data_IF_356886623126
#
_entry.id   IF_356886623126
#
_cell.length_a   1.000
_cell.length_b   1.000
_cell.length_c   1.000
_cell.angle_alpha   90.00
_cell.angle_beta   90.00
_cell.angle_gamma   90.00
#
_symmetry.space_group_name_H-M   'P 1'
#
loop_
_entity.id
_entity.type
_entity.pdbx_description
1 polymer ?
#
# COMPACT_ATOMS: atom_id res chain seq x y z
N UNK A 1 -29.65 -9.56 6.68
CA UNK A 1 -28.34 -9.82 6.91
C UNK A 1 -27.30 -9.65 7.66
N UNK A 2 -26.76 -8.15 6.82
CA UNK A 2 -25.39 -7.37 7.40
C UNK A 2 -26.28 -6.95 8.70
N UNK A 3 -26.78 -6.43 8.96
CA UNK A 3 -27.58 -5.75 10.14
C UNK A 3 -27.28 -7.04 11.28
N UNK A 4 -27.95 -8.12 11.23
CA UNK A 4 -28.06 -9.37 11.97
C UNK A 4 -26.47 -9.45 12.09
N UNK A 5 -26.12 -9.73 11.23
CA UNK A 5 -24.41 -10.03 11.74
C UNK A 5 -23.66 -9.03 12.52
N UNK A 6 -23.70 -7.78 12.10
CA UNK A 6 -23.34 -6.76 13.11
C UNK A 6 -23.87 -6.75 14.15
N UNK A 7 -25.41 -7.05 14.88
CA UNK A 7 -25.46 -7.60 16.28
C UNK A 7 -24.79 -8.23 17.01
N UNK A 8 -24.50 -9.39 16.32
CA UNK A 8 -24.00 -10.46 16.47
C UNK A 8 -22.21 -10.39 16.60
N UNK A 9 -21.58 -9.42 15.94
CA UNK A 9 -20.32 -9.08 16.64
C UNK A 9 -20.26 -8.22 17.39
N UNK A 10 -20.75 -6.88 17.74
CA UNK A 10 -21.44 -6.19 18.87
C UNK A 10 -21.35 -7.02 20.24
N UNK A 11 -22.52 -8.16 20.28
CA UNK A 11 -22.54 -8.91 21.26
C UNK A 11 -21.27 -9.66 21.78
N UNK A 12 -20.63 -10.65 20.97
CA UNK A 12 -19.43 -10.64 20.90
C UNK A 12 -18.36 -9.94 21.76
N UNK A 13 -18.12 -8.89 21.19
CA UNK A 13 -17.52 -7.83 21.39
C UNK A 13 -17.68 -7.16 23.05
N UNK A 14 -18.90 -7.00 23.06
CA UNK A 14 -19.46 -6.62 24.35
C UNK A 14 -19.52 -7.84 25.62
N UNK A 15 -19.39 -8.67 25.37
CA UNK A 15 -18.73 -9.79 25.64
C UNK A 15 -17.64 -10.18 26.46
N UNK A 16 -16.74 -9.84 25.27
CA UNK A 16 -15.73 -10.01 25.87
C UNK A 16 -14.71 -8.80 26.52
N UNK A 17 -15.51 -7.52 26.79
CA UNK A 17 -15.21 -6.37 27.48
C UNK A 17 -14.45 -5.78 26.55
N UNK A 18 -13.29 -6.08 26.76
CA UNK A 18 -12.04 -5.34 26.46
C UNK A 18 -12.06 -5.48 24.53
N UNK A 19 -11.51 -4.11 24.32
CA UNK A 19 -11.32 -4.33 22.57
C UNK A 19 -10.55 -3.33 21.94
N UNK A 20 -9.79 -3.63 20.59
CA UNK A 20 -8.81 -2.67 19.92
C UNK A 20 -9.33 -1.97 18.55
N UNK A 21 -8.91 -1.29 18.33
CA UNK A 21 -9.49 -0.73 16.99
C UNK A 21 -8.01 -0.70 15.85
N UNK A 22 -8.24 -1.40 14.50
CA UNK A 22 -7.61 -1.09 13.38
C UNK A 22 -8.41 -0.02 12.66
N UNK A 23 -7.50 0.99 12.02
CA UNK A 23 -8.36 1.85 11.02
C UNK A 23 -7.30 2.53 9.95
N UNK A 24 -8.41 2.23 9.00
CA UNK A 24 -7.13 2.87 7.67
C UNK A 24 -8.13 3.78 6.85
N UNK A 25 -7.08 4.40 6.29
CA UNK A 25 -7.63 6.07 5.99
C UNK A 25 -7.54 5.86 4.21
N UNK A 26 -8.41 5.37 3.32
CA UNK A 26 -8.11 6.26 2.00
C UNK A 26 -8.62 7.42 1.57
N UNK A 27 -7.34 8.26 1.07
CA UNK A 27 -7.98 9.86 1.17
C UNK A 27 -8.44 9.79 -0.52
N UNK A 28 -8.42 9.08 -1.70
CA UNK A 28 -8.62 9.09 -2.90
C UNK A 28 -10.45 9.22 -3.07
N UNK A 29 -10.96 8.28 -2.34
CA UNK A 29 -12.29 8.04 -2.31
C UNK A 29 -12.97 8.30 -0.89
N UNK A 30 -11.94 9.27 -0.01
CA UNK A 30 -12.94 9.66 1.33
C UNK A 30 -13.77 8.88 2.15
N UNK A 31 -12.51 7.31 2.57
CA UNK A 31 -13.30 6.25 3.39
C UNK A 31 -12.48 5.80 4.72
N UNK A 32 -12.87 5.26 5.41
CA UNK A 32 -12.22 4.47 6.40
C UNK A 32 -12.37 3.38 6.62
N UNK A 33 -11.39 2.69 6.52
CA UNK A 33 -11.84 1.01 6.84
C UNK A 33 -11.72 1.27 8.49
N UNK A 34 -13.10 0.26 8.55
CA UNK A 34 -12.97 0.35 10.27
C UNK A 34 -13.44 -1.13 10.56
N UNK A 35 -12.01 -1.36 11.83
CA UNK A 35 -11.94 -2.98 11.86
C UNK A 35 -11.90 -2.53 13.60
N UNK A 36 -12.46 -3.82 13.69
CA UNK A 36 -12.27 -4.02 15.85
C UNK A 36 -11.60 -5.34 15.85
N UNK A 37 -10.84 -5.65 16.81
CA UNK A 37 -10.17 -6.57 17.45
C UNK A 37 -10.37 -6.97 18.82
N UNK A 38 -10.56 -7.97 19.32
CA UNK A 38 -11.38 -8.59 20.85
C UNK A 38 -10.45 -9.57 20.77
N UNK A 39 -10.91 -10.30 22.54
CA UNK A 39 -10.33 -11.58 22.50
C UNK A 39 -11.32 -12.56 22.97
N UNK A 40 -11.63 -13.41 21.80
CA UNK A 40 -12.58 -14.40 22.49
C UNK A 40 -12.89 -15.38 23.36
N UNK A 41 -13.71 -16.15 23.76
CA UNK A 41 -14.09 -17.04 24.67
C UNK A 41 -13.02 -17.92 24.67
N UNK A 42 -11.85 -18.40 23.43
CA UNK A 42 -11.46 -19.38 23.63
C UNK A 42 -9.87 -19.01 24.20
N UNK A 43 -9.49 -17.43 24.54
CA UNK A 43 -8.72 -17.01 24.57
C UNK A 43 -7.81 -16.48 23.11
N UNK A 44 -8.10 -17.13 22.12
CA UNK A 44 -7.99 -16.34 20.70
C UNK A 44 -8.10 -14.87 20.49
N UNK A 45 -7.23 -14.03 19.70
CA UNK A 45 -7.67 -12.79 19.04
C UNK A 45 -8.58 -13.35 17.83
N UNK A 46 -9.90 -12.39 17.54
CA UNK A 46 -10.93 -12.02 16.65
C UNK A 46 -10.56 -10.92 16.06
N UNK A 47 -10.39 -10.82 15.01
CA UNK A 47 -10.61 -9.83 13.78
C UNK A 47 -11.89 -9.68 12.98
N UNK A 48 -12.48 -8.66 13.17
CA UNK A 48 -13.89 -8.40 12.39
C UNK A 48 -13.56 -7.07 12.07
N UNK A 49 -13.67 -7.24 10.27
CA UNK A 49 -14.54 -5.45 9.70
C UNK A 49 -15.99 -5.56 9.97
N UNK A 50 -16.05 -4.08 10.09
CA UNK A 50 -17.28 -3.61 10.86
C UNK A 50 -17.55 -2.91 9.05
N UNK A 51 -16.95 -1.87 8.72
CA UNK A 51 -17.65 -0.61 7.82
C UNK A 51 -16.72 -0.02 7.45
N UNK A 52 -17.18 0.47 6.17
CA UNK A 52 -16.53 1.40 4.94
C UNK A 52 -17.21 2.88 5.87
N UNK A 53 -16.69 3.54 6.57
CA UNK A 53 -17.18 4.95 6.96
C UNK A 53 -16.33 5.83 5.93
N UNK A 54 -17.42 7.00 5.71
CA UNK A 54 -17.38 8.32 4.67
C UNK A 54 -16.60 9.26 5.12
N UNK A 55 -16.01 9.79 4.91
CA UNK A 55 -15.20 10.86 6.15
C UNK A 55 -15.01 12.19 4.94
N UNK A 56 -15.05 13.30 5.41
CA UNK A 56 -15.19 13.95 4.59
C UNK A 56 -14.23 15.62 4.74
N UNK A 57 -13.03 14.76 5.95
CA UNK A 57 -12.37 15.75 6.44
C UNK A 57 -10.92 14.78 7.27
N UNK A 58 -9.86 14.64 6.02
CA UNK A 58 -8.95 13.66 6.66
C UNK A 58 -8.08 14.59 7.82
N UNK A 59 -8.32 15.35 8.51
CA UNK A 59 -8.08 16.15 9.40
C UNK A 59 -8.20 14.94 10.95
N UNK A 60 -7.01 15.28 11.57
CA UNK A 60 -7.16 14.21 13.36
C UNK A 60 -8.20 14.18 13.96
N UNK A 61 -9.09 15.84 13.80
CA UNK A 61 -9.95 16.14 15.00
C UNK A 61 -11.00 15.53 14.27
N UNK A 62 -11.42 15.56 12.83
CA UNK A 62 -12.88 15.14 12.44
C UNK A 62 -12.39 13.49 12.27
N UNK A 63 -11.35 13.29 12.25
CA UNK A 63 -10.94 11.68 12.39
C UNK A 63 -11.37 11.21 13.78
N UNK A 64 -10.76 11.35 14.67
CA UNK A 64 -11.26 11.53 15.98
C UNK A 64 -12.89 11.25 16.44
N UNK A 65 -13.30 12.09 16.07
CA UNK A 65 -14.99 12.78 16.22
C UNK A 65 -15.65 11.30 15.30
N UNK A 66 -15.06 10.86 13.70
CA UNK A 66 -15.79 9.88 13.32
C UNK A 66 -15.54 8.51 14.20
N UNK A 67 -14.08 8.33 14.45
CA UNK A 67 -14.19 6.81 15.17
C UNK A 67 -14.72 7.00 16.38
N UNK A 68 -14.83 7.84 17.40
CA UNK A 68 -15.86 8.44 18.52
C UNK A 68 -16.95 7.41 17.93
N UNK A 69 -17.45 8.29 17.27
CA UNK A 69 -18.80 8.44 17.08
C UNK A 69 -19.39 6.62 16.54
N UNK A 70 -18.55 6.28 15.48
CA UNK A 70 -18.66 4.86 15.12
C UNK A 70 -18.48 3.59 16.35
N UNK A 71 -17.69 4.15 17.46
CA UNK A 71 -17.73 2.74 18.78
C UNK A 71 -18.98 3.60 19.63
N UNK A 72 -19.14 4.48 19.80
CA UNK A 72 -20.26 4.80 20.88
C UNK A 72 -21.50 4.90 20.70
N UNK A 73 -22.15 5.84 18.57
CA UNK A 73 -23.40 5.30 18.25
C UNK A 73 -23.50 4.06 17.62
N UNK A 74 -22.78 4.52 16.39
CA UNK A 74 -22.93 3.07 15.72
C UNK A 74 -22.94 1.55 16.05
N UNK A 75 -21.97 1.19 17.08
CA UNK A 75 -21.51 0.09 17.86
C UNK A 75 -21.96 0.01 19.08
N UNK A 76 -22.33 1.11 19.64
CA UNK A 76 -23.26 1.05 21.21
C UNK A 76 -22.28 0.32 21.91
N UNK A 77 -20.93 1.04 22.22
CA UNK A 77 -19.64 0.51 22.79
C UNK A 77 -19.32 1.59 23.80
N UNK A 78 -18.61 1.49 24.81
CA UNK A 78 -18.07 1.72 25.49
C UNK A 78 -16.85 1.75 25.43
N UNK A 79 -16.25 3.50 24.90
CA UNK A 79 -15.15 3.62 24.72
C UNK A 79 -13.65 3.40 26.11
N UNK A 80 -14.90 3.46 26.99
CA UNK A 80 -13.46 3.11 28.14
C UNK A 80 -12.85 1.72 28.71
N UNK A 81 -13.85 0.80 27.37
CA UNK A 81 -13.33 -0.47 27.49
C UNK A 81 -12.25 -0.77 26.42
N UNK A 82 -11.77 0.61 25.28
CA UNK A 82 -11.26 0.41 24.01
C UNK A 82 -9.61 0.16 24.99
N UNK A 83 -9.00 -0.32 24.62
CA UNK A 83 -7.61 -0.94 24.84
C UNK A 83 -6.18 -0.91 23.87
N UNK A 84 -6.58 -0.44 22.62
CA UNK A 84 -5.75 -0.60 21.26
C UNK A 84 -6.23 0.23 20.49
N UNK A 85 -5.17 0.97 20.38
CA UNK A 85 -5.64 1.48 18.68
C UNK A 85 -4.32 1.15 17.46
N UNK A 86 -4.55 0.93 16.51
CA UNK A 86 -3.50 0.98 15.04
C UNK A 86 -4.17 1.15 13.57
N UNK A 87 -3.14 2.31 13.66
CA UNK A 87 -2.90 3.22 12.15
C UNK A 87 -1.53 2.87 11.65
N UNK A 88 -1.54 3.74 10.06
CA UNK A 88 -0.24 3.63 9.49
C UNK A 88 -0.02 5.32 9.85
N UNK A 89 1.49 5.60 9.87
CA UNK A 89 2.46 5.91 10.36
C UNK A 89 2.19 7.76 9.75
N UNK A 90 1.35 7.90 9.20
CA UNK A 90 1.10 9.40 8.65
C UNK A 90 0.72 10.36 9.62
N UNK A 91 1.01 11.41 9.58
CA UNK A 91 1.04 12.26 10.73
C UNK A 91 -0.08 12.54 11.38
N UNK A 92 -1.50 12.97 10.75
CA UNK A 92 -2.50 12.98 11.28
C UNK A 92 -2.96 11.71 12.03
N UNK A 93 -2.69 10.71 11.84
CA UNK A 93 -3.01 9.56 12.53
C UNK A 93 -2.21 9.36 13.60
N UNK A 94 -0.89 8.64 13.44
CA UNK A 94 0.07 8.70 14.38
C UNK A 94 0.72 9.94 15.20
N UNK A 95 0.60 10.59 14.91
CA UNK A 95 0.80 12.10 15.64
C UNK A 95 0.86 12.10 16.87
N UNK A 96 2.10 12.13 17.79
CA UNK A 96 2.04 12.37 19.17
C UNK A 96 1.56 13.63 19.78
N UNK A 97 1.15 14.04 19.40
CA UNK A 97 0.47 15.53 19.51
C UNK A 97 -0.23 15.64 19.81
N UNK A 98 -1.30 15.78 18.33
CA UNK A 98 -1.97 16.29 17.77
C UNK A 98 -2.80 15.18 16.74
N UNK A 99 -2.20 13.81 16.26
CA UNK A 99 -2.58 12.74 15.46
C UNK A 99 -3.84 12.36 15.99
N UNK A 100 -4.61 11.40 15.41
CA UNK A 100 -6.10 10.92 16.09
C UNK A 100 -5.56 10.04 16.98
N UNK A 101 -4.01 9.14 17.00
CA UNK A 101 -3.83 8.35 18.41
C UNK A 101 -3.46 9.47 19.48
N UNK A 102 -2.82 10.62 19.37
CA UNK A 102 -3.70 11.69 20.42
C UNK A 102 -4.73 11.80 20.88
N UNK A 103 -5.47 12.16 20.32
CA UNK A 103 -6.99 12.54 20.96
C UNK A 103 -7.79 11.12 21.32
N UNK A 104 -7.75 10.32 20.57
CA UNK A 104 -8.58 9.07 21.15
C UNK A 104 -7.65 8.65 22.55
N UNK A 105 -6.40 8.82 23.17
CA UNK A 105 -5.74 8.65 24.29
C UNK A 105 -6.00 9.77 24.94
N UNK A 106 -6.82 11.40 24.99
CA UNK A 106 -7.61 11.80 25.78
C UNK A 106 -8.72 11.42 25.89
N UNK A 107 -9.55 10.61 25.26
CA UNK A 107 -10.86 10.35 25.71
C UNK A 107 -10.75 8.89 26.85
N UNK A 108 -9.57 8.18 26.64
CA UNK A 108 -9.35 6.91 27.09
C UNK A 108 -7.34 7.28 27.52
N UNK A 109 -7.00 7.45 28.86
CA UNK A 109 -5.67 7.46 28.91
C UNK A 109 -5.41 5.72 28.65
N UNK A 110 -5.96 4.83 29.14
CA UNK A 110 -5.39 3.13 28.97
C UNK A 110 -5.32 2.89 27.43
N UNK A 111 -5.45 3.32 26.66
CA UNK A 111 -5.52 3.34 24.50
C UNK A 111 -3.71 3.09 24.74
N UNK A 112 -3.05 1.92 24.33
CA UNK A 112 -2.26 1.95 23.68
C UNK A 112 -2.28 2.12 22.00
N UNK A 113 -1.16 3.00 21.61
CA UNK A 113 -1.15 3.00 20.52
C UNK A 113 0.06 2.12 19.62
N UNK A 114 -0.05 1.33 18.80
CA UNK A 114 0.53 0.48 18.10
C UNK A 114 0.87 0.62 16.64
N UNK A 115 1.64 1.04 15.85
CA UNK A 115 2.06 1.77 14.48
C UNK A 115 1.73 0.34 13.60
N UNK A 116 1.03 0.14 12.62
CA UNK A 116 0.79 -0.48 11.53
C UNK A 116 1.78 -1.36 11.10
N UNK A 117 2.14 -2.40 11.99
CA UNK A 117 3.22 -3.15 11.41
C UNK A 117 3.59 -3.43 10.08
N UNK A 118 2.44 -3.99 9.15
CA UNK A 118 2.45 -4.02 7.74
C UNK A 118 2.77 -2.53 7.24
N UNK A 119 2.55 -1.61 7.04
CA UNK A 119 2.84 0.03 6.66
C UNK A 119 4.27 0.27 7.17
N UNK A 120 4.75 -0.38 8.38
CA UNK A 120 6.22 -0.14 9.23
C UNK A 120 7.19 -1.10 8.30
N UNK A 121 6.80 -1.96 8.08
CA UNK A 121 7.71 -2.84 7.08
C UNK A 121 8.02 -2.42 5.97
N UNK A 122 6.81 -2.48 5.21
CA UNK A 122 6.76 -1.45 3.77
C UNK A 122 7.89 -0.28 3.83
N UNK A 123 7.55 0.51 5.21
CA UNK A 123 8.90 1.68 5.17
C UNK A 123 10.17 1.34 5.42
N UNK A 124 10.14 0.42 5.66
CA UNK A 124 11.80 -0.67 6.24
C UNK A 124 12.14 -0.66 4.86
N UNK A 125 11.76 -1.36 3.64
CA UNK A 125 11.83 -2.20 2.53
C UNK A 125 12.39 -0.52 1.56
N UNK A 126 10.90 0.37 1.60
CA UNK A 126 11.61 1.50 0.61
C UNK A 126 12.63 2.46 1.00
N UNK A 127 12.79 2.38 2.65
CA UNK A 127 14.44 3.09 2.80
C UNK A 127 15.13 2.62 2.95
N UNK A 128 15.36 0.79 2.65
CA UNK A 128 16.41 0.24 2.76
C UNK A 128 17.23 0.50 1.08
N UNK A 129 16.29 0.83 0.29
CA UNK A 129 16.66 1.26 -1.11
C UNK A 129 17.10 2.22 -0.95
N UNK A 130 16.93 3.40 -0.19
CA UNK A 130 17.73 4.85 0.00
C UNK A 130 19.01 4.65 0.18
N UNK A 131 19.34 4.10 1.02
CA UNK A 131 20.68 3.74 1.29
C UNK A 131 22.36 3.17 0.81
N UNK A 132 21.20 2.72 -0.35
CA UNK A 132 22.46 1.87 -1.34
C UNK A 132 22.00 3.22 -2.64
N UNK A 133 23.70 3.53 -3.39
CA UNK A 133 23.30 4.29 -4.87
C UNK A 133 22.67 3.37 -6.06
N UNK A 134 23.13 2.18 -6.13
CA UNK A 134 22.96 1.14 -7.17
C UNK A 134 21.71 0.93 -7.09
N UNK A 135 20.92 0.75 -5.52
CA UNK A 135 19.69 0.23 -5.74
C UNK A 135 18.62 1.44 -6.23
N UNK A 136 18.89 2.72 -5.54
CA UNK A 136 18.27 3.71 -6.30
C UNK A 136 18.20 4.02 -7.66
N UNK A 137 19.52 3.66 -8.16
CA UNK A 137 19.70 4.03 -10.03
C UNK A 137 18.59 2.67 -10.28
N UNK A 138 18.76 1.75 -10.02
CA UNK A 138 17.75 0.05 -10.21
C UNK A 138 16.50 0.61 -10.50
N UNK A 139 16.15 0.83 -8.79
CA UNK A 139 14.57 1.26 -9.24
C UNK A 139 13.94 2.14 -9.60
N UNK A 140 14.85 3.51 -9.99
CA UNK A 140 14.64 4.91 -11.12
C UNK A 140 14.62 4.11 -12.70
N UNK A 141 15.63 3.24 -12.77
CA UNK A 141 15.04 2.61 -14.02
C UNK A 141 13.81 1.68 -14.04
N UNK A 142 13.56 1.19 -13.20
CA UNK A 142 12.16 0.34 -13.35
C UNK A 142 11.01 1.54 -13.42
N UNK A 143 10.95 2.57 -13.03
CA UNK A 143 10.20 3.49 -13.26
C UNK A 143 9.81 3.97 -14.46
N UNK A 144 11.33 4.04 -15.23
CA UNK A 144 11.54 4.82 -16.20
C UNK A 144 10.93 4.20 -17.28
N UNK A 145 11.38 2.67 -17.19
CA UNK A 145 10.36 1.67 -17.52
C UNK A 145 9.09 1.67 -17.93
N UNK A 146 8.47 1.78 -16.58
CA UNK A 146 7.20 1.87 -16.66
C UNK A 146 6.37 2.99 -17.19
N UNK A 147 6.92 4.42 -17.19
CA UNK A 147 6.23 5.53 -17.57
C UNK A 147 7.13 5.71 -19.09
N UNK A 148 7.83 5.21 -19.40
CA UNK A 148 8.07 4.78 -21.13
C UNK A 148 6.87 4.10 -21.68
N UNK A 149 6.25 3.15 -21.10
CA UNK A 149 5.29 2.43 -21.98
C UNK A 149 4.03 2.64 -21.39
N UNK A 150 4.16 3.10 -20.43
CA UNK A 150 2.21 3.69 -19.89
C UNK A 150 2.40 5.04 -20.64
N UNK A 151 3.33 5.65 -21.13
CA UNK A 151 3.43 7.15 -21.96
C UNK A 151 2.34 7.06 -22.89
N UNK A 152 1.92 5.93 -23.78
CA UNK A 152 1.22 5.75 -25.06
C UNK A 152 0.97 4.35 -25.00
N UNK A 153 -0.45 4.66 -25.35
CA UNK A 153 -1.47 2.99 -26.00
C UNK A 153 -0.80 2.28 -26.54
N UNK A 154 -0.22 2.55 -27.74
CA UNK A 154 1.12 2.20 -28.55
C UNK A 154 1.66 1.31 -28.00
N UNK A 155 2.71 2.17 -27.20
CA UNK A 155 4.09 1.39 -26.07
C UNK A 155 3.63 0.45 -25.31
N UNK A 156 2.42 0.26 -24.36
CA UNK A 156 1.79 -0.23 -23.62
C UNK A 156 1.03 -1.70 -24.41
N UNK A 157 0.60 -0.78 -25.70
CA UNK A 157 -0.07 -2.40 -26.55
C UNK A 157 1.56 -3.35 -27.05
N UNK A 158 2.60 -2.55 -27.25
CA UNK A 158 4.15 -3.25 -27.56
C UNK A 158 4.60 -4.25 -26.67
N UNK A 159 3.89 -3.73 -25.22
CA UNK A 159 4.68 -4.91 -24.57
C UNK A 159 3.37 -5.87 -23.92
N UNK A 160 2.26 -5.39 -23.82
CA UNK A 160 1.03 -6.51 -23.61
C UNK A 160 1.10 -7.33 -24.68
N UNK A 161 1.25 -7.12 -25.77
CA UNK A 161 1.23 -7.98 -26.76
C UNK A 161 2.49 -9.30 -26.58
N UNK A 162 4.29 -8.51 -26.54
CA UNK A 162 4.46 -9.53 -26.24
C UNK A 162 4.85 -10.59 -24.79
N UNK A 163 3.98 -10.24 -23.34
CA UNK A 163 3.63 -11.26 -22.68
C UNK A 163 2.26 -11.65 -22.83
N UNK A 164 2.81 -12.60 -22.22
CA UNK A 164 1.77 -13.69 -22.36
C UNK A 164 0.35 -13.33 -21.17
N UNK A 165 -0.81 -13.66 -22.13
CA UNK A 165 -2.29 -13.34 -21.14
C UNK A 165 -2.04 -13.74 -19.64
N UNK A 166 -1.89 -13.03 -18.92
CA UNK A 166 -1.44 -13.03 -17.91
C UNK A 166 -0.77 -13.00 -16.68
N UNK A 167 0.38 -12.80 -17.45
CA UNK A 167 1.54 -12.15 -16.76
C UNK A 167 1.84 -10.73 -16.54
N UNK A 168 2.75 -10.60 -15.48
CA UNK A 168 2.90 -9.90 -14.62
C UNK A 168 3.79 -8.43 -15.55
N UNK A 169 2.74 -7.35 -15.79
CA UNK A 169 3.50 -6.07 -16.65
C UNK A 169 4.12 -5.21 -15.48
N UNK A 170 5.17 -4.60 -16.12
CA UNK A 170 5.71 -3.51 -15.78
C UNK A 170 4.72 -2.51 -14.93
N UNK A 171 4.92 -2.54 -13.35
CA UNK A 171 3.86 -1.25 -12.82
C UNK A 171 4.75 -0.07 -12.46
N UNK A 172 4.23 0.99 -11.74
CA UNK A 172 4.34 1.92 -11.53
C UNK A 172 4.96 1.79 -9.66
N UNK A 173 6.13 2.07 -9.38
CA UNK A 173 6.43 2.23 -8.22
C UNK A 173 5.44 2.87 -7.12
N UNK A 174 6.06 2.66 -5.43
CA UNK A 174 5.29 3.35 -4.72
C UNK A 174 5.90 4.05 -3.54
N UNK A 175 5.85 4.90 -2.94
CA UNK A 175 6.69 5.22 -2.08
C UNK A 175 6.66 4.64 -0.42
N UNK A 176 4.99 4.03 -0.68
CA UNK A 176 4.92 3.65 0.71
C UNK A 176 4.72 2.14 0.96
N UNK A 177 4.06 1.39 -0.26
CA UNK A 177 3.85 -0.08 -0.77
C UNK A 177 5.34 -1.14 -1.21
N UNK A 178 6.08 -1.54 -0.82
CA UNK A 178 7.28 -2.43 -0.81
C UNK A 178 6.33 -3.17 -2.12
N UNK A 179 5.37 -3.93 -1.90
CA UNK A 179 5.10 -4.74 -2.78
C UNK A 179 4.62 -4.02 -4.50
N UNK A 180 4.64 -2.88 -4.45
CA UNK A 180 4.56 -2.67 -6.02
C UNK A 180 5.90 -2.40 -6.56
N UNK A 181 7.07 -2.39 -5.56
CA UNK A 181 8.46 -2.49 -6.30
C UNK A 181 8.92 -4.09 -6.60
N UNK A 182 8.61 -4.86 -5.23
CA UNK A 182 8.82 -6.29 -5.58
C UNK A 182 8.28 -6.71 -6.57
N UNK A 183 7.14 -6.22 -7.16
CA UNK A 183 5.98 -6.48 -8.51
C UNK A 183 6.96 -5.85 -9.96
N UNK A 184 7.29 -4.99 -9.59
CA UNK A 184 8.10 -4.71 -11.11
C UNK A 184 9.34 -5.12 -11.18
N UNK A 185 9.74 -5.34 -9.90
CA UNK A 185 11.19 -6.62 -10.28
C UNK A 185 10.66 -7.80 -10.68
N UNK A 186 10.03 -8.53 -10.25
CA UNK A 186 9.08 -9.44 -10.74
C UNK A 186 8.71 -9.43 -12.30
N UNK A 187 8.00 -8.43 -12.68
CA UNK A 187 7.92 -8.02 -13.97
C UNK A 187 8.88 -8.07 -14.85
N UNK A 188 9.98 -7.59 -14.50
CA UNK A 188 11.47 -7.71 -15.51
C UNK A 188 12.10 -9.00 -15.43
N UNK A 189 12.23 -9.55 -14.00
CA UNK A 189 12.52 -10.76 -13.88
C UNK A 189 12.26 -11.67 -14.68
N UNK A 190 11.06 -12.24 -15.08
CA UNK A 190 9.79 -13.18 -15.48
C UNK A 190 9.80 -12.82 -17.01
N UNK A 191 9.98 -11.55 -17.76
CA UNK A 191 9.69 -10.89 -18.87
C UNK A 191 10.59 -10.08 -19.40
N UNK A 192 12.02 -10.53 -19.18
CA UNK A 192 13.52 -9.94 -19.18
C UNK A 192 13.31 -9.68 -21.09
N UNK A 193 13.26 -10.77 -21.98
CA UNK A 193 13.32 -10.92 -23.27
C UNK A 193 11.99 -10.59 -23.71
N UNK A 194 10.51 -10.29 -23.18
CA UNK A 194 9.86 -9.32 -24.51
C UNK A 194 9.63 -8.30 -24.03
N UNK A 195 10.24 -7.53 -23.15
CA UNK A 195 10.67 -6.36 -22.33
C UNK A 195 11.42 -5.83 -23.24
N UNK A 196 12.83 -6.58 -23.21
CA UNK A 196 13.79 -5.98 -24.57
C UNK A 196 13.18 -6.33 -25.46
N UNK A 197 12.26 -7.27 -26.47
CA UNK A 197 11.78 -7.01 -27.50
C UNK A 197 11.04 -5.93 -27.93
N UNK A 198 10.12 -5.59 -26.93
CA UNK A 198 9.35 -4.77 -26.97
C UNK A 198 9.99 -2.93 -27.48
N UNK A 199 11.35 -3.20 -26.76
CA UNK A 199 11.87 -1.86 -26.23
C UNK A 199 12.76 -1.50 -28.53
N UNK A 200 13.23 -3.34 -28.37
CA UNK A 200 13.90 -2.88 -29.65
C UNK A 200 13.12 -2.64 -30.80
N UNK A 201 11.79 -3.11 -30.89
CA UNK A 201 10.30 -3.26 -32.13
C UNK A 201 10.35 -1.51 -32.22
N UNK A 202 10.09 -0.86 -30.83
CA UNK A 202 9.81 0.41 -30.58
C UNK A 202 10.80 1.59 -31.11
N UNK A 203 12.16 0.74 -30.63
CA UNK A 203 13.62 1.74 -31.39
C UNK A 203 14.34 1.33 -32.58
N UNK A 204 13.33 0.55 -33.46
CA UNK A 204 13.46 0.40 -34.63
C UNK A 204 12.45 0.93 -35.65
N UNK A 205 10.96 1.29 -35.09
CA UNK A 205 10.24 1.66 -35.66
C UNK A 205 10.20 3.35 -36.27
N UNK A 206 10.43 3.10 -37.31
CA UNK A 206 10.40 4.25 -38.14
C UNK A 206 8.96 5.74 -38.25
N UNK A 207 8.11 4.85 -38.13
CA UNK A 207 6.81 5.90 -37.61
C UNK A 207 7.17 6.35 -36.31
N UNK A 208 7.80 6.31 -35.40
CA UNK A 208 7.81 6.83 -34.23
C UNK A 208 9.13 8.21 -34.19
N UNK A 209 8.57 8.72 -33.11
CA UNK A 209 9.65 10.40 -33.51
C UNK A 209 11.07 9.87 -32.97
N UNK A 210 12.18 10.61 -32.89
CA UNK A 210 13.26 10.27 -32.88
C UNK A 210 13.47 10.16 -31.55
N UNK A 211 12.96 11.07 -30.30
CA UNK A 211 13.05 10.86 -28.68
C UNK A 211 12.69 9.84 -28.32
N UNK A 212 11.64 9.02 -28.64
CA UNK A 212 10.69 8.26 -28.08
C UNK A 212 11.88 6.90 -28.90
N UNK A 213 12.47 7.37 -30.47
CA UNK A 213 13.06 6.11 -30.07
C UNK A 213 14.56 5.96 -29.99
N UNK A 214 15.37 6.97 -29.23
CA UNK A 214 16.55 7.26 -28.81
C UNK A 214 16.15 7.05 -26.73
N UNK A 215 14.83 7.30 -26.29
CA UNK A 215 14.29 6.59 -25.09
C UNK A 215 14.74 5.57 -25.07
N UNK A 216 13.90 4.48 -25.85
CA UNK A 216 14.02 2.69 -26.17
C UNK A 216 15.23 2.41 -26.36
N UNK A 217 16.15 2.99 -26.97
CA UNK A 217 17.35 2.92 -26.79
C UNK A 217 17.93 3.18 -25.52
N UNK A 218 17.81 3.83 -25.09
CA UNK A 218 18.56 3.76 -23.75
C UNK A 218 18.15 3.46 -22.62
N UNK A 219 16.57 2.84 -22.46
CA UNK A 219 16.49 1.78 -21.48
C UNK A 219 16.99 0.57 -22.19
N UNK A 220 17.32 0.02 -23.83
CA UNK A 220 17.79 -1.30 -23.67
C UNK A 220 19.49 -1.61 -23.71
N UNK A 221 20.00 -0.35 -23.42
CA UNK A 221 21.70 -0.33 -22.62
C UNK A 221 21.56 -0.17 -21.24
N UNK A 222 20.63 0.24 -20.87
CA UNK A 222 20.26 -0.41 -19.08
C UNK A 222 20.18 -1.18 -18.70
N UNK A 223 18.87 -1.67 -19.54
CA UNK A 223 18.32 -3.52 -19.49
C UNK A 223 19.68 -4.08 -19.16
N UNK A 224 20.47 -4.16 -20.50
CA UNK A 224 22.05 -4.87 -20.81
C UNK A 224 23.40 -4.56 -20.00
N UNK A 225 23.03 -3.59 -18.95
CA UNK A 225 23.95 -3.79 -17.76
C UNK A 225 23.56 -5.00 -16.93
N UNK A 226 25.23 -4.96 -16.48
CA UNK A 226 25.44 -6.31 -15.13
C UNK A 226 24.71 -5.67 -14.44
N UNK A 227 24.99 -3.99 -13.92
CA UNK A 227 24.59 -3.92 -12.54
C UNK A 227 22.90 -4.14 -12.56
N UNK A 228 22.27 -3.88 -13.35
CA UNK A 228 20.31 -4.14 -13.80
C UNK A 228 20.69 -5.51 -13.50
N UNK A 229 21.07 -6.37 -14.04
CA UNK A 229 20.77 -8.07 -14.28
C UNK A 229 21.45 -8.48 -12.62
N UNK A 230 22.60 -8.03 -11.98
CA UNK A 230 22.76 -8.16 -10.47
C UNK A 230 21.57 -7.65 -9.78
N UNK A 231 21.25 -6.48 -9.86
CA UNK A 231 20.06 -6.22 -8.85
C UNK A 231 19.02 -6.56 -8.95
N UNK A 232 18.56 -7.05 -10.32
CA UNK A 232 17.43 -7.81 -10.57
C UNK A 232 17.10 -9.15 -9.68
N UNK A 233 18.13 -10.00 -10.01
CA UNK A 233 17.90 -11.34 -9.11
C UNK A 233 18.42 -10.41 -7.94
N UNK A 234 19.10 -9.97 -6.88
CA UNK A 234 19.22 -9.46 -5.82
C UNK A 234 17.50 -9.68 -5.18
N UNK A 235 17.11 -8.51 -5.94
CA UNK A 235 15.90 -7.70 -5.31
C UNK A 235 14.74 -8.78 -5.63
N UNK A 236 15.01 -9.69 -6.57
CA UNK A 236 13.92 -10.58 -6.51
C UNK A 236 13.41 -11.80 -5.77
N UNK A 237 14.55 -11.64 -4.88
CA UNK A 237 14.85 -13.16 -3.72
C UNK A 237 14.18 -11.66 -2.34
N UNK A 238 13.71 -10.72 -1.91
CA UNK A 238 13.71 -10.17 -0.83
C UNK A 238 11.96 -9.93 -1.27
#
# INVERSE_FOLDING_TARGET
>A
MAKQLLMEIVSEIKQAKYFSISVDSTPDINQLTFIVRYVGSHGRPIKRFINFVEVHSHKAENLANVVKDVITEDLSLDISNLRGQSYDNASNMAGAYSGLQARIKELNELVHFVPCTAHSLNLVGVSSVDSCLDAITFFNFLQNLYTFFSSSTHKWDCLVQAIEKGGLVVKCLSNTRWSARADAVKAVRNHYCEIMNSLLKISKDRTQIMTTRAEAGGLIKQMESFETALMTVIWSTI
#
